data_IF_415311833784
#
_entry.id   IF_415311833784
#
_cell.length_a   1.000
_cell.length_b   1.000
_cell.length_c   1.000
_cell.angle_alpha   90.00
_cell.angle_beta   90.00
_cell.angle_gamma   90.00
#
_symmetry.space_group_name_H-M   'P 1'
#
loop_
_entity.id
_entity.type
_entity.pdbx_description
1 polymer ?
#
# COMPACT_ATOMS: atom_id res chain seq x y z
N UNK A 1 18.63 -20.71 -22.53
CA UNK A 1 17.73 -19.53 -22.14
C UNK A 1 16.03 -19.58 -22.10
N UNK A 2 15.48 -20.42 -21.85
CA UNK A 2 14.46 -20.59 -22.07
C UNK A 2 13.71 -20.06 -19.74
N UNK A 3 14.91 -20.52 -19.00
CA UNK A 3 14.35 -20.55 -17.95
C UNK A 3 14.46 -18.77 -17.34
N UNK A 4 15.25 -18.27 -18.13
CA UNK A 4 15.77 -16.85 -17.68
C UNK A 4 14.48 -16.14 -17.78
N UNK A 5 13.92 -16.82 -19.05
CA UNK A 5 12.42 -15.60 -19.75
C UNK A 5 11.23 -15.85 -19.07
N UNK A 6 11.28 -17.07 -18.60
CA UNK A 6 10.35 -17.48 -17.23
C UNK A 6 10.30 -16.69 -16.20
N UNK A 7 11.66 -16.84 -15.34
CA UNK A 7 11.67 -16.02 -14.16
C UNK A 7 11.38 -14.75 -14.49
N UNK A 8 11.96 -13.89 -15.66
CA UNK A 8 11.51 -12.53 -15.91
C UNK A 8 10.21 -12.40 -15.76
N UNK A 9 9.46 -13.00 -16.31
CA UNK A 9 7.61 -12.99 -16.73
C UNK A 9 7.69 -13.29 -15.22
N UNK A 10 7.86 -14.19 -14.78
CA UNK A 10 7.27 -13.96 -13.08
C UNK A 10 7.20 -13.12 -11.85
N UNK A 11 8.68 -12.08 -12.04
CA UNK A 11 9.06 -11.67 -11.44
C UNK A 11 8.39 -10.04 -12.04
N UNK A 12 7.90 -9.62 -13.25
CA UNK A 12 7.37 -8.85 -13.91
C UNK A 12 5.93 -8.99 -13.15
N UNK A 13 5.12 -9.80 -13.05
CA UNK A 13 3.57 -10.33 -12.60
C UNK A 13 3.86 -9.77 -11.06
N UNK A 14 4.65 -10.36 -10.29
CA UNK A 14 5.00 -10.23 -9.14
C UNK A 14 4.62 -8.69 -8.56
N UNK A 15 5.60 -8.03 -9.10
CA UNK A 15 5.71 -6.47 -9.68
C UNK A 15 4.51 -5.85 -9.30
N UNK A 16 3.69 -6.01 -10.88
CA UNK A 16 2.25 -5.40 -11.01
C UNK A 16 1.67 -5.80 -10.50
N UNK A 17 1.61 -7.29 -9.35
CA UNK A 17 0.08 -8.04 -8.03
C UNK A 17 0.85 -7.07 -6.93
N UNK A 18 1.88 -6.89 -7.00
CA UNK A 18 2.45 -6.26 -5.76
C UNK A 18 1.93 -4.54 -5.64
N UNK A 19 1.80 -3.74 -6.96
CA UNK A 19 1.49 -2.53 -6.99
C UNK A 19 0.15 -2.59 -6.56
N UNK A 20 -0.92 -3.44 -7.45
CA UNK A 20 -2.11 -3.52 -7.85
C UNK A 20 -2.59 -3.78 -6.41
N UNK A 21 -2.23 -4.46 -5.43
CA UNK A 21 -2.70 -4.73 -4.14
C UNK A 21 -2.54 -3.71 -3.04
N UNK A 22 -1.29 -3.11 -3.47
CA UNK A 22 -1.21 -1.75 -2.50
C UNK A 22 -2.01 -0.38 -2.92
N UNK A 23 -2.68 -0.55 -4.40
CA UNK A 23 -3.18 0.56 -4.39
C UNK A 23 -4.59 0.28 -3.84
N UNK A 24 -5.30 -1.01 -3.89
CA UNK A 24 -6.12 -1.23 -3.31
C UNK A 24 -6.23 -0.98 -1.78
N UNK A 25 -5.11 -1.55 -1.17
CA UNK A 25 -4.61 -0.54 0.32
C UNK A 25 -5.01 0.79 0.56
N UNK A 26 -4.57 1.53 -0.40
CA UNK A 26 -4.54 2.89 0.07
C UNK A 26 -5.63 3.52 -0.21
N UNK A 27 -6.47 2.47 -1.12
CA UNK A 27 -7.74 3.33 -1.26
C UNK A 27 -8.51 3.02 -0.02
N UNK A 28 -8.64 1.37 0.64
CA UNK A 28 -9.64 1.34 1.89
C UNK A 28 -9.03 2.30 2.62
N UNK A 29 -7.78 1.99 2.91
CA UNK A 29 -7.04 3.92 3.59
C UNK A 29 -7.74 4.69 3.99
N UNK A 30 -7.91 5.59 2.63
CA UNK A 30 -7.73 7.14 2.36
C UNK A 30 -9.35 7.13 2.49
N UNK A 31 -10.63 6.05 2.50
CA UNK A 31 -11.71 5.85 2.27
C UNK A 31 -11.92 6.00 3.79
N UNK A 32 -11.56 5.41 4.75
CA UNK A 32 -11.40 6.08 6.02
C UNK A 32 -11.23 7.34 6.72
N UNK A 33 -9.98 7.91 6.24
CA UNK A 33 -10.07 9.48 6.21
C UNK A 33 -10.97 10.10 5.66
N UNK A 34 -11.54 9.80 4.68
CA UNK A 34 -12.68 10.90 4.51
C UNK A 34 -14.18 10.51 5.10
N UNK A 35 -14.27 9.49 5.92
CA UNK A 35 -14.90 9.02 6.33
C UNK A 35 -15.09 10.03 8.05
N UNK A 36 -13.95 10.16 8.48
CA UNK A 36 -13.48 10.57 9.54
C UNK A 36 -12.51 11.92 9.41
N UNK A 37 -13.30 13.17 8.46
CA UNK A 37 -12.87 14.38 7.86
C UNK A 37 -11.77 14.60 9.20
N UNK A 38 -12.21 14.63 10.27
CA UNK A 38 -11.15 15.41 11.54
C UNK A 38 -10.13 14.80 11.94
N UNK A 39 -9.73 13.58 11.25
CA UNK A 39 -8.81 12.19 11.68
C UNK A 39 -7.32 13.33 11.23
N UNK A 40 -7.35 14.13 10.42
CA UNK A 40 -6.58 15.27 9.80
C UNK A 40 -5.02 14.23 10.05
N UNK A 41 -3.66 14.43 9.93
CA UNK A 41 -2.68 14.16 10.33
C UNK A 41 -2.19 13.06 11.71
N UNK A 42 -3.35 12.85 11.87
CA UNK A 42 -3.34 11.92 13.38
C UNK A 42 -2.31 10.67 12.60
N UNK A 43 -1.07 10.44 13.23
CA UNK A 43 -0.51 8.98 13.34
C UNK A 43 -0.92 7.95 13.99
N UNK A 44 -2.33 7.95 15.14
CA UNK A 44 -2.54 6.89 15.92
C UNK A 44 -3.90 6.10 14.72
N UNK A 45 -4.80 7.66 14.09
CA UNK A 45 -5.55 7.02 12.85
C UNK A 45 -5.23 6.44 11.88
N UNK A 46 -3.85 6.64 11.74
CA UNK A 46 -3.09 6.28 10.24
C UNK A 46 -2.55 5.09 10.59
N UNK A 47 -2.19 4.37 11.87
CA UNK A 47 -1.65 3.17 11.88
C UNK A 47 -3.24 2.40 12.27
N UNK A 48 -4.45 2.93 13.23
CA UNK A 48 -5.63 2.32 13.15
C UNK A 48 -6.16 2.02 11.50
N UNK A 49 -6.08 2.85 10.91
CA UNK A 49 -6.15 2.54 9.66
C UNK A 49 -5.61 1.65 8.70
N UNK A 50 -4.31 1.87 8.94
CA UNK A 50 -3.25 0.97 7.87
C UNK A 50 -3.60 -0.86 8.51
N UNK A 51 -4.09 -1.07 9.81
CA UNK A 51 -4.16 -2.01 10.58
C UNK A 51 -5.94 -2.71 10.15
N UNK A 52 -6.70 -1.91 9.70
CA UNK A 52 -7.98 -2.06 9.74
C UNK A 52 -8.47 -2.48 7.97
N UNK A 53 -7.82 -1.73 7.47
CA UNK A 53 -7.32 -2.28 6.03
C UNK A 53 -6.64 -3.17 5.91
N UNK A 54 -5.67 -3.71 6.53
CA UNK A 54 -5.14 -5.20 6.30
C UNK A 54 -6.79 -6.95 6.39
N UNK A 55 -6.60 -6.61 5.29
CA UNK A 55 -7.98 -7.69 5.16
C UNK A 55 -7.84 -8.31 3.73
N UNK A 56 -8.39 -9.86 3.79
CA UNK A 56 -8.73 -10.31 1.96
C UNK A 56 -7.52 -10.59 1.66
N UNK A 57 -7.34 -10.77 0.55
CA UNK A 57 -6.05 -11.03 -0.09
C UNK A 57 -4.92 -10.13 0.35
N UNK A 58 -4.65 -9.04 0.60
CA UNK A 58 -3.12 -8.39 1.42
C UNK A 58 -2.84 -8.95 2.56
N UNK A 59 -4.04 -9.49 3.39
CA UNK A 59 -4.08 -10.14 4.61
C UNK A 59 -3.10 -11.50 4.44
N UNK A 60 -3.54 -12.61 3.66
CA UNK A 60 -3.58 -13.73 3.12
C UNK A 60 -2.13 -13.66 2.26
N UNK A 61 -1.99 -12.84 1.34
CA UNK A 61 -0.52 -12.59 1.10
C UNK A 61 0.59 -12.06 2.15
N UNK A 62 0.49 -11.71 2.83
CA UNK A 62 1.52 -10.99 4.00
C UNK A 62 1.64 -9.50 3.61
N UNK A 63 1.29 -9.39 2.50
CA UNK A 63 1.63 -7.62 1.88
C UNK A 63 1.03 -6.68 2.69
N UNK A 64 0.32 -6.75 3.53
CA UNK A 64 -0.38 -5.59 3.95
C UNK A 64 0.83 -5.15 5.43
N UNK A 65 1.84 -6.42 6.01
CA UNK A 65 2.31 -5.99 6.81
C UNK A 65 3.39 -4.62 5.97
N UNK A 66 3.95 -5.16 5.33
CA UNK A 66 4.96 -4.99 4.63
C UNK A 66 4.48 -3.86 3.61
N UNK A 67 3.70 -3.23 3.76
CA UNK A 67 3.01 -2.13 3.14
C UNK A 67 2.84 -1.18 4.28
N UNK A 68 2.64 -1.71 5.27
CA UNK A 68 2.11 -0.81 6.11
C UNK A 68 3.14 -0.22 7.40
N UNK A 69 4.67 -1.36 7.55
CA UNK A 69 6.10 -1.19 8.13
C UNK A 69 6.54 0.25 7.21
N UNK A 70 6.45 0.16 5.93
CA UNK A 70 6.61 1.57 4.79
C UNK A 70 6.00 2.45 4.93
N UNK A 71 4.65 2.35 5.09
CA UNK A 71 4.03 3.82 5.56
C UNK A 71 4.34 4.37 6.53
N UNK A 72 4.70 3.72 7.39
CA UNK A 72 4.74 3.86 9.14
C UNK A 72 6.48 4.33 9.16
N UNK A 73 7.36 3.72 8.40
CA UNK A 73 8.38 4.82 7.92
C UNK A 73 8.41 6.20 8.10
N UNK A 74 7.67 6.40 7.51
CA UNK A 74 7.72 8.22 6.85
C UNK A 74 5.96 8.62 6.66
N UNK A 75 5.73 8.82 8.03
CA UNK A 75 3.72 8.77 8.16
C UNK A 75 3.95 10.16 6.90
N UNK A 76 4.41 11.39 6.90
CA UNK A 76 4.39 12.81 6.38
C UNK A 76 4.14 12.40 4.71
N UNK A 77 5.22 11.61 4.37
CA UNK A 77 4.95 11.20 2.86
C UNK A 77 3.57 10.94 2.60
N UNK A 78 3.41 9.55 3.28
CA UNK A 78 1.96 8.74 3.10
C UNK A 78 0.69 10.14 3.48
N UNK A 79 0.66 10.81 4.67
CA UNK A 79 -0.75 12.13 4.41
C UNK A 79 -0.22 12.94 3.26
N UNK A 80 1.11 13.44 2.42
CA UNK A 80 0.76 14.02 1.49
C UNK A 80 0.35 13.48 0.34
N UNK A 81 0.14 12.27 -0.19
CA UNK A 81 0.03 11.42 -1.16
C UNK A 81 -1.28 10.80 -0.85
N UNK A 82 -2.29 10.78 0.04
CA UNK A 82 -3.63 9.82 0.64
C UNK A 82 -4.57 9.93 -0.28
N UNK A 83 -4.83 10.89 -0.89
CA UNK A 83 -5.91 11.37 -2.01
C UNK A 83 -4.98 11.40 -3.43
N UNK A 84 -3.52 10.37 -3.34
CA UNK A 84 -3.20 10.03 -4.49
C UNK A 84 -2.62 8.60 -4.43
N UNK A 85 -3.30 7.38 -4.67
CA UNK A 85 -2.81 5.73 -4.02
C UNK A 85 -1.92 5.63 -4.95
N UNK A 86 -1.61 5.75 -6.32
CA UNK A 86 -0.24 5.91 -6.90
C UNK A 86 0.91 6.56 -6.36
N UNK A 87 0.92 7.94 -5.97
CA UNK A 87 1.95 8.41 -5.52
C UNK A 87 2.31 7.70 -3.79
N UNK A 88 1.38 7.61 -3.59
CA UNK A 88 1.73 6.67 -2.04
C UNK A 88 2.54 5.14 -2.11
N UNK A 89 2.00 4.77 -2.81
CA UNK A 89 2.66 3.40 -3.63
C UNK A 89 3.73 3.19 -3.71
N UNK A 90 4.37 4.50 -5.04
CA UNK A 90 5.30 4.90 -5.21
C UNK A 90 6.80 5.14 -4.50
N UNK A 91 6.03 5.88 -3.54
CA UNK A 91 6.64 6.28 -2.28
C UNK A 91 7.06 5.30 -1.48
N UNK A 92 6.45 4.44 -1.14
CA UNK A 92 7.26 3.03 -0.54
C UNK A 92 7.33 1.66 -1.34
N UNK A 93 8.08 2.14 -2.47
CA UNK A 93 8.86 1.44 -3.94
C UNK A 93 7.57 0.01 -4.29
N UNK A 94 5.95 0.21 -4.01
CA UNK A 94 5.42 -0.95 -4.06
C UNK A 94 4.82 -0.69 -5.72
N UNK A 95 4.74 0.31 -6.22
CA UNK A 95 4.92 0.67 -7.64
C UNK A 95 5.88 1.46 -8.30
N UNK A 96 6.28 1.28 -9.74
CA UNK A 96 7.56 1.76 -10.51
C UNK A 96 7.26 1.90 -11.85
#
# INVERSE_FOLDING_TARGET
>A
MLAALSKTRTASGENVAFCADCLGYVRDVDAMFQKNAGAGANSQFLRYALDTSCRGRVLVSGRCLQYRRRFLENPAIFFSHLDSPYEACKAIQACN
#
